data_IF_629268611973
#
_entry.id   IF_629268611973
#
_cell.length_a   1.000
_cell.length_b   1.000
_cell.length_c   1.000
_cell.angle_alpha   90.00
_cell.angle_beta   90.00
_cell.angle_gamma   90.00
#
_symmetry.space_group_name_H-M   'P 1'
#
loop_
_entity.id
_entity.type
_entity.pdbx_description
1 polymer ?
#
# COMPACT_ATOMS: atom_id res chain seq x y z
N UNK A 1 1.57 -7.41 -54.08
CA UNK A 1 1.44 -5.98 -53.27
C UNK A 1 -0.32 -6.05 -51.83
N UNK A 2 -0.22 -5.89 -50.57
CA UNK A 2 -1.57 -6.15 -50.43
C UNK A 2 -2.29 -4.49 -50.13
N UNK A 3 -3.38 -4.47 -50.65
CA UNK A 3 -4.62 -3.69 -51.02
C UNK A 3 -4.48 -2.94 -49.85
N UNK A 4 -4.99 -1.61 -49.88
CA UNK A 4 -5.21 -0.57 -49.09
C UNK A 4 -6.82 -0.74 -47.98
N UNK A 5 -7.87 -1.66 -48.38
CA UNK A 5 -8.71 -2.22 -47.59
C UNK A 5 -8.35 -3.13 -46.74
N UNK A 6 -6.63 -4.01 -46.93
CA UNK A 6 -6.01 -5.52 -45.67
C UNK A 6 -5.40 -3.98 -44.93
N UNK A 7 -4.83 -2.96 -45.18
CA UNK A 7 -4.19 -2.65 -44.15
C UNK A 7 -5.08 -1.98 -43.30
N UNK A 8 -6.20 -1.71 -44.06
CA UNK A 8 -7.23 -0.36 -42.99
C UNK A 8 -7.76 -1.50 -42.07
N UNK A 9 -8.33 -3.16 -42.41
CA UNK A 9 -8.84 -3.81 -41.39
C UNK A 9 -7.55 -4.02 -40.42
N UNK A 10 -6.23 -4.70 -40.89
CA UNK A 10 -5.06 -4.54 -40.10
C UNK A 10 -5.22 -3.77 -39.13
N UNK A 11 -5.58 -2.47 -39.54
CA UNK A 11 -5.19 -1.53 -38.21
C UNK A 11 -6.03 -0.83 -37.46
N UNK A 12 -7.35 -1.43 -37.88
CA UNK A 12 -9.11 -1.19 -37.32
C UNK A 12 -8.68 -2.46 -35.83
N UNK A 13 -7.93 -3.66 -36.77
CA UNK A 13 -7.89 -5.01 -35.50
C UNK A 13 -6.41 -4.31 -34.45
N UNK A 14 -5.30 -4.09 -34.92
CA UNK A 14 -4.45 -3.57 -33.88
C UNK A 14 -5.20 -2.35 -33.16
N UNK A 15 -5.80 -1.56 -33.49
CA UNK A 15 -6.84 -0.55 -32.06
C UNK A 15 -7.79 -0.79 -31.52
N UNK A 16 -8.63 -1.91 -32.00
CA UNK A 16 -9.77 -2.66 -31.50
C UNK A 16 -8.97 -3.37 -30.13
N UNK A 17 -7.59 -4.60 -30.00
CA UNK A 17 -6.72 -4.62 -29.39
C UNK A 17 -6.31 -4.19 -28.48
N UNK A 18 -5.73 -2.41 -28.75
CA UNK A 18 -5.34 -1.60 -27.91
C UNK A 18 -6.66 -0.79 -26.96
N UNK A 19 -7.29 -2.09 -25.77
CA UNK A 19 -7.72 -1.47 -25.07
C UNK A 19 -6.89 -0.95 -23.87
N UNK A 20 -6.80 0.15 -23.61
CA UNK A 20 -6.23 0.97 -22.41
C UNK A 20 -7.32 0.99 -21.46
N UNK A 21 -7.01 -0.34 -21.06
CA UNK A 21 -7.86 -0.66 -19.73
C UNK A 21 -7.40 0.36 -18.42
N UNK A 22 -7.63 1.47 -18.32
CA UNK A 22 -7.19 1.95 -16.97
C UNK A 22 -8.35 0.90 -16.33
N UNK A 23 -7.90 -0.04 -15.47
CA UNK A 23 -9.14 -0.48 -14.47
C UNK A 23 -8.94 0.65 -13.32
N UNK A 24 -9.87 -0.41 -12.75
CA UNK A 24 -10.00 1.04 -11.28
C UNK A 24 -8.88 0.45 -10.01
N UNK A 25 -8.38 0.88 -9.54
CA UNK A 25 -7.23 0.77 -8.31
C UNK A 25 -7.60 1.46 -7.09
N UNK A 26 -7.66 0.32 -6.19
CA UNK A 26 -7.60 0.33 -4.63
C UNK A 26 -6.59 0.87 -3.99
N UNK A 27 -6.88 1.92 -2.52
CA UNK A 27 -5.83 1.68 -1.35
C UNK A 27 -6.32 1.51 -0.40
N UNK A 28 -5.88 0.34 0.44
CA UNK A 28 -6.66 -0.08 1.63
C UNK A 28 -5.39 0.19 2.69
N UNK A 29 -6.25 0.87 3.95
CA UNK A 29 -5.53 0.77 4.94
C UNK A 29 -6.62 -0.20 6.16
N UNK A 30 -5.50 -1.19 6.56
CA UNK A 30 -5.95 -2.06 8.26
C UNK A 30 -4.87 -1.77 8.96
N UNK A 31 -5.59 -1.24 10.54
CA UNK A 31 -5.46 -0.98 11.71
C UNK A 31 -6.07 -1.95 12.44
N UNK A 32 -4.83 -3.01 12.68
CA UNK A 32 -5.40 -4.28 13.84
C UNK A 32 -4.69 -3.25 15.88
N UNK A 33 -5.10 -3.52 16.31
CA UNK A 33 -5.09 -3.33 17.91
C UNK A 33 -5.16 -4.47 18.52
N UNK A 34 -4.66 -4.87 19.84
CA UNK A 34 -4.60 -5.98 20.43
C UNK A 34 -4.27 -5.65 21.50
N UNK A 35 -5.25 -5.77 22.62
CA UNK A 35 -5.02 -6.28 24.34
C UNK A 35 -4.18 -6.91 24.57
N UNK A 36 -2.97 -6.95 25.31
CA UNK A 36 -2.44 -8.03 26.44
C UNK A 36 -2.58 -7.76 27.27
N UNK A 37 -2.47 -9.32 28.01
CA UNK A 37 -2.69 -9.56 29.65
C UNK A 37 -1.22 -8.91 30.32
N UNK A 38 -1.55 -8.55 31.79
CA UNK A 38 -1.02 -7.69 31.98
C UNK A 38 -0.54 -6.38 31.84
N UNK A 39 0.51 -6.07 32.45
CA UNK A 39 1.22 -4.66 31.97
C UNK A 39 1.60 -4.25 30.96
N UNK A 40 1.60 -4.85 29.88
CA UNK A 40 2.12 -4.98 28.58
C UNK A 40 1.33 -4.08 27.59
N UNK A 41 2.08 -3.13 27.16
CA UNK A 41 1.24 -2.04 25.94
C UNK A 41 0.65 -2.82 25.01
N UNK A 42 -0.76 -2.60 24.39
CA UNK A 42 -1.26 -2.86 23.20
C UNK A 42 -0.54 -3.26 22.06
N UNK A 43 -0.82 -3.91 21.18
CA UNK A 43 -0.12 -4.76 19.87
C UNK A 43 -0.60 -3.79 19.11
N UNK A 44 -0.01 -2.50 18.14
CA UNK A 44 -0.60 -1.79 16.95
C UNK A 44 0.75 -2.54 16.11
N UNK A 45 -0.42 -2.46 15.13
CA UNK A 45 -0.05 -2.93 13.51
C UNK A 45 -0.66 -2.03 12.50
N UNK A 46 -0.33 -1.41 11.72
CA UNK A 46 -1.16 -1.22 10.26
C UNK A 46 -0.35 -1.81 9.22
N UNK A 47 -1.31 -2.16 8.06
CA UNK A 47 -0.79 -2.54 6.73
C UNK A 47 -1.35 -1.77 5.93
N UNK A 48 -0.78 -1.35 4.53
CA UNK A 48 -1.62 -0.45 3.32
C UNK A 48 -1.00 -1.66 2.77
N UNK A 49 -2.23 -1.37 1.13
CA UNK A 49 -2.32 -2.44 0.27
C UNK A 49 -2.49 -1.39 -0.68
N UNK A 50 -2.19 -1.66 -2.09
CA UNK A 50 -2.46 -1.07 -3.46
C UNK A 50 -3.31 -2.04 -3.90
N UNK A 51 -3.86 -1.89 -4.30
CA UNK A 51 -4.89 -3.52 -5.00
C UNK A 51 -4.41 -4.24 -4.00
N UNK A 52 -4.08 -5.41 -4.34
CA UNK A 52 -3.82 -7.11 -3.56
C UNK A 52 -2.07 -6.94 -3.33
N UNK A 53 -1.25 -5.97 -3.39
CA UNK A 53 -0.61 -5.72 -3.16
C UNK A 53 -0.04 -4.66 -1.95
N UNK A 54 1.02 -5.85 -1.11
CA UNK A 54 0.87 -5.37 -0.17
C UNK A 54 2.16 -4.05 -0.16
N UNK A 55 1.86 -2.54 0.52
CA UNK A 55 3.13 -2.01 -0.25
C UNK A 55 4.02 -1.29 1.41
N UNK A 56 3.29 -1.21 2.69
CA UNK A 56 3.67 -0.51 3.60
C UNK A 56 3.51 -1.68 4.74
N UNK A 57 4.03 -1.61 6.34
CA UNK A 57 4.01 -2.08 7.06
C UNK A 57 4.52 -1.37 8.76
N UNK A 58 3.89 -0.68 9.41
CA UNK A 58 4.03 -0.84 10.88
C UNK A 58 3.78 -1.48 11.89
N UNK A 59 4.68 -2.05 12.53
CA UNK A 59 4.79 -2.89 13.47
C UNK A 59 5.17 -2.04 14.87
N UNK A 60 4.23 -2.01 16.04
CA UNK A 60 4.63 -1.27 17.54
C UNK A 60 5.78 -2.22 18.55
N UNK A 61 5.78 -3.80 17.72
CA UNK A 61 6.78 -4.73 18.88
C UNK A 61 8.10 -4.63 18.23
N UNK A 62 8.29 -4.31 17.11
CA UNK A 62 9.64 -4.51 16.12
C UNK A 62 10.57 -3.51 17.50
N UNK A 63 11.95 -4.19 17.38
CA UNK A 63 12.92 -3.32 18.33
C UNK A 63 13.16 -1.89 17.86
N UNK A 64 13.13 -1.72 16.65
CA UNK A 64 12.89 -0.19 16.45
C UNK A 64 11.56 -0.02 15.67
N UNK A 65 10.52 0.28 15.98
CA UNK A 65 9.26 0.72 15.02
C UNK A 65 9.21 1.42 14.23
N UNK A 66 9.23 1.34 13.01
CA UNK A 66 9.05 1.92 11.78
C UNK A 66 8.29 2.12 10.60
N UNK A 67 7.85 2.83 9.85
CA UNK A 67 6.88 2.63 8.29
C UNK A 67 7.80 2.03 7.66
N UNK A 68 7.69 0.30 7.07
CA UNK A 68 8.50 0.18 5.82
C UNK A 68 8.00 -0.21 4.77
N UNK A 69 8.58 -0.01 4.13
CA UNK A 69 8.36 -0.20 2.25
C UNK A 69 7.95 -1.55 2.69
N UNK A 70 7.63 -2.45 1.66
CA UNK A 70 7.15 -3.88 1.35
C UNK A 70 7.33 -4.13 0.09
N UNK A 71 7.11 -3.05 -1.19
CA UNK A 71 7.77 -3.28 -2.14
C UNK A 71 8.63 -2.59 -3.05
N UNK A 72 9.60 -2.63 -4.16
CA UNK A 72 10.87 -1.76 -4.54
C UNK A 72 10.22 -0.26 -5.07
N UNK A 73 9.57 -0.35 -5.26
CA UNK A 73 9.23 1.43 -5.64
C UNK A 73 8.65 2.12 -4.38
N UNK A 74 8.82 1.69 -3.07
CA UNK A 74 8.42 2.08 -2.23
C UNK A 74 9.49 2.94 -1.58
N UNK A 75 10.85 2.09 -2.12
CA UNK A 75 12.00 2.21 -1.38
C UNK A 75 12.32 3.70 -1.79
N UNK A 76 11.83 4.24 -3.15
CA UNK A 76 12.19 5.45 -3.83
C UNK A 76 11.92 6.58 -3.18
N UNK A 77 11.08 6.58 -2.16
CA UNK A 77 10.76 7.33 -1.20
C UNK A 77 11.75 7.94 -0.24
N UNK A 78 11.75 9.00 -0.16
CA UNK A 78 12.87 9.72 0.70
C UNK A 78 12.60 9.71 2.28
N UNK A 79 14.03 10.10 3.15
CA UNK A 79 14.00 9.97 4.42
C UNK A 79 12.52 10.95 5.29
N UNK A 80 12.17 11.88 4.38
CA UNK A 80 11.23 12.77 5.39
C UNK A 80 9.80 12.14 4.79
N UNK A 81 9.57 11.16 4.03
CA UNK A 81 8.37 10.66 3.89
C UNK A 81 7.95 9.39 4.87
N UNK A 82 9.32 8.92 4.85
CA UNK A 82 9.55 7.60 6.38
C UNK A 82 9.13 8.01 7.83
N UNK A 83 9.98 9.11 8.13
CA UNK A 83 10.43 9.91 9.29
C UNK A 83 8.39 10.12 9.30
N UNK A 84 7.80 10.96 8.47
CA UNK A 84 6.28 11.16 8.89
C UNK A 84 5.56 10.32 8.89
N UNK A 85 5.63 8.79 8.04
CA UNK A 85 4.87 7.74 8.23
C UNK A 85 4.95 7.32 9.56
N UNK A 86 6.37 7.34 9.85
CA UNK A 86 6.63 6.04 11.46
C UNK A 86 5.86 7.50 12.35
N UNK A 87 5.98 9.05 12.13
CA UNK A 87 5.40 9.26 13.16
C UNK A 87 3.71 8.77 13.37
N UNK A 88 3.14 9.43 12.43
CA UNK A 88 1.75 8.86 12.07
C UNK A 88 1.59 7.50 12.50
N UNK A 89 2.54 6.72 12.50
CA UNK A 89 1.52 5.75 12.58
C UNK A 89 2.09 5.12 14.02
N UNK A 90 3.08 5.89 14.99
CA UNK A 90 3.49 5.84 16.35
C UNK A 90 2.16 6.38 17.30
N UNK A 91 2.24 7.54 16.87
CA UNK A 91 0.71 8.79 16.80
C UNK A 91 -0.67 7.86 17.28
N UNK A 92 -0.46 7.09 16.16
CA UNK A 92 -1.66 5.89 16.01
C UNK A 92 -1.58 4.82 16.93
N UNK A 93 -0.67 4.18 17.55
CA UNK A 93 -0.46 3.25 18.34
C UNK A 93 -0.99 3.78 20.06
N UNK A 94 -0.42 5.24 20.20
CA UNK A 94 -0.76 6.01 21.36
C UNK A 94 -2.65 6.12 21.41
N UNK A 95 -3.10 6.63 20.36
CA UNK A 95 -4.52 6.83 20.12
C UNK A 95 -5.42 5.77 20.51
N UNK A 96 -4.90 3.86 19.70
CA UNK A 96 -5.63 3.02 20.28
C UNK A 96 -4.87 2.35 21.50
N UNK A 97 -4.27 2.51 22.20
CA UNK A 97 -3.80 2.10 23.80
C UNK A 97 -4.79 2.80 24.19
N UNK A 98 -5.15 4.05 24.17
CA UNK A 98 -6.50 4.85 25.11
C UNK A 98 -7.71 3.93 24.57
N UNK A 99 -8.11 3.16 23.87
CA UNK A 99 -8.90 2.53 23.78
C UNK A 99 -9.11 1.15 24.17
N UNK A 100 -7.86 0.72 24.13
CA UNK A 100 -7.72 -0.84 24.47
C UNK A 100 -7.31 -1.36 26.46
N UNK A 101 -6.96 0.16 26.82
CA UNK A 101 -6.88 -0.33 28.46
C UNK A 101 -8.14 0.20 29.14
#
# INVERSE_FOLDING_TARGET
VMGPRTLFVLLLGALALTETRAGSHSLRYFYTAVSRPGLREPLFITVGYVDDTQFVRFDSDARDPRKEPRQPWMEKEGPEYWDRETRISKENTLVYRGSLN
#
